data_IF_407992529296
#
_entry.id   IF_407992529296
#
_cell.length_a   1.000
_cell.length_b   1.000
_cell.length_c   1.000
_cell.angle_alpha   90.00
_cell.angle_beta   90.00
_cell.angle_gamma   90.00
#
_symmetry.space_group_name_H-M   'P 1'
#
loop_
_entity.id
_entity.type
_entity.pdbx_description
1 polymer ?
#
# COMPACT_ATOMS: atom_id res chain seq x y z
N UNK A 1 0.46 -19.89 -7.28
CA UNK A 1 0.44 -18.73 -8.06
C UNK A 1 1.01 -17.63 -6.90
N UNK A 2 1.99 -17.26 -6.53
CA UNK A 2 2.31 -15.86 -5.19
C UNK A 2 1.48 -15.20 -5.60
N UNK A 3 1.27 -14.35 -4.48
CA UNK A 3 0.24 -12.56 -4.96
C UNK A 3 1.99 -12.24 -5.22
N UNK A 4 1.46 -11.43 -6.27
CA UNK A 4 3.01 -10.41 -6.15
C UNK A 4 3.08 -8.46 -5.51
N UNK A 5 1.75 -8.36 -5.08
CA UNK A 5 0.84 -7.49 -4.69
C UNK A 5 0.76 -8.16 -3.45
N UNK A 6 0.75 -7.26 -2.01
CA UNK A 6 0.31 -7.77 -1.12
C UNK A 6 0.07 -6.03 -0.03
N UNK A 7 -1.57 -5.99 0.23
CA UNK A 7 -1.97 -5.29 1.01
C UNK A 7 -1.50 -5.24 2.27
N UNK A 8 -0.67 -3.93 3.15
CA UNK A 8 -0.08 -4.20 4.25
C UNK A 8 -0.93 -2.42 5.00
N UNK A 9 -1.19 -3.00 6.35
CA UNK A 9 -2.24 -1.66 6.94
C UNK A 9 -0.47 -0.91 7.64
N UNK A 10 -0.50 0.09 7.16
CA UNK A 10 0.50 0.97 7.62
C UNK A 10 0.53 1.79 8.52
N UNK A 11 0.92 2.07 9.89
CA UNK A 11 0.65 3.25 10.94
C UNK A 11 1.22 4.54 10.01
N UNK A 12 0.35 5.44 10.00
CA UNK A 12 0.80 6.93 9.54
C UNK A 12 1.01 7.77 11.11
N UNK A 13 1.99 8.60 11.27
CA UNK A 13 2.46 9.14 11.92
C UNK A 13 2.59 10.56 11.96
N UNK A 14 1.00 11.39 11.53
CA UNK A 14 1.22 12.42 11.06
C UNK A 14 1.90 13.54 12.11
N UNK A 15 3.23 14.05 11.80
CA UNK A 15 4.35 14.50 12.72
C UNK A 15 3.68 16.30 12.52
N UNK A 16 3.06 16.69 13.55
CA UNK A 16 2.48 17.62 13.35
C UNK A 16 3.73 18.85 13.67
N UNK A 17 4.41 19.52 13.51
CA UNK A 17 5.62 20.56 13.61
C UNK A 17 5.48 21.45 14.69
N UNK A 18 6.06 21.00 15.93
CA UNK A 18 5.61 21.92 17.38
C UNK A 18 6.49 23.37 16.91
N UNK A 19 5.53 24.16 17.40
CA UNK A 19 6.44 25.39 17.55
C UNK A 19 6.99 25.23 19.06
N UNK A 20 7.90 26.11 19.28
CA UNK A 20 8.65 25.86 20.95
C UNK A 20 7.71 26.31 21.71
N UNK A 21 7.05 25.92 23.02
CA UNK A 21 5.95 26.21 23.64
C UNK A 21 4.79 25.68 23.85
N UNK A 22 4.16 25.06 22.87
CA UNK A 22 3.02 24.54 22.95
C UNK A 22 2.97 22.89 23.60
N UNK A 23 2.30 23.16 24.88
CA UNK A 23 2.47 21.70 26.06
C UNK A 23 1.17 20.90 25.82
N UNK A 24 0.38 20.95 24.21
CA UNK A 24 -0.47 20.36 24.02
C UNK A 24 -0.65 19.07 23.60
N UNK A 25 -0.17 18.03 24.93
CA UNK A 25 -0.14 16.76 23.97
C UNK A 25 -1.50 16.30 23.34
N UNK A 26 -1.64 16.32 22.36
CA UNK A 26 -2.71 15.44 21.87
C UNK A 26 -1.86 14.51 21.21
N UNK A 27 -2.22 13.16 21.67
CA UNK A 27 -1.75 12.11 20.93
C UNK A 27 -2.07 12.20 19.15
N UNK A 28 -0.95 12.66 18.37
CA UNK A 28 -0.43 12.45 16.78
C UNK A 28 -1.95 11.83 16.55
N UNK A 29 -3.19 12.39 15.86
CA UNK A 29 -4.30 11.04 15.32
C UNK A 29 -3.44 10.23 14.66
N UNK A 30 -3.81 9.20 15.32
CA UNK A 30 -2.94 7.63 14.52
C UNK A 30 -3.82 7.40 12.98
N UNK A 31 -3.59 7.91 12.40
CA UNK A 31 -4.13 7.49 10.86
C UNK A 31 -3.45 6.04 10.50
N UNK A 32 -4.26 5.59 10.34
CA UNK A 32 -4.16 3.78 9.29
C UNK A 32 -4.22 4.18 7.74
N UNK A 33 -3.17 4.08 7.17
CA UNK A 33 -3.10 3.65 6.35
C UNK A 33 -2.92 2.48 5.22
N UNK A 34 -3.37 1.86 4.34
CA UNK A 34 -3.22 1.16 3.44
C UNK A 34 -2.13 1.37 2.33
N UNK A 35 -1.52 0.46 2.19
CA UNK A 35 -0.29 0.73 0.95
C UNK A 35 -0.28 -0.65 0.13
N UNK A 36 -0.01 -1.15 -1.37
CA UNK A 36 0.19 -2.07 -1.61
C UNK A 36 1.64 -2.23 -1.98
N UNK A 37 2.07 -3.65 -1.18
CA UNK A 37 3.57 -4.07 -1.65
C UNK A 37 3.77 -4.55 -2.64
N UNK A 38 4.40 -4.51 -3.14
CA UNK A 38 4.89 -5.11 -4.42
C UNK A 38 6.30 -6.15 -3.64
N UNK A 39 5.73 -7.56 -3.57
CA UNK A 39 6.50 -8.28 -2.89
C UNK A 39 7.51 -8.70 -4.05
N UNK A 40 8.16 -8.60 -4.88
CA UNK A 40 9.38 -8.98 -5.98
C UNK A 40 10.28 -7.54 -6.08
N UNK A 41 10.19 -6.53 -5.66
CA UNK A 41 10.93 -5.21 -5.42
C UNK A 41 10.82 -4.67 -4.35
N UNK A 42 10.30 -5.31 -3.32
CA UNK A 42 10.22 -4.79 -1.86
C UNK A 42 9.64 -3.28 -2.06
N UNK A 43 8.93 -3.18 -2.82
CA UNK A 43 8.48 -1.70 -3.27
C UNK A 43 7.18 -1.37 -2.37
N UNK A 44 6.56 -0.35 -2.61
CA UNK A 44 5.16 0.38 -2.69
C UNK A 44 5.08 1.01 -3.89
N UNK A 45 3.55 0.67 -3.78
CA UNK A 45 2.81 1.21 -5.18
C UNK A 45 2.12 2.61 -4.48
N UNK A 46 2.04 3.87 -5.15
CA UNK A 46 0.67 4.71 -4.55
C UNK A 46 1.19 5.50 -3.90
N UNK A 47 0.07 6.23 -3.32
CA UNK A 47 0.54 7.46 -1.93
C UNK A 47 -0.03 6.94 -0.78
N UNK A 48 -0.61 5.63 -0.62
CA UNK A 48 -1.71 4.88 0.35
C UNK A 48 -2.70 5.01 0.09
N UNK A 49 -3.89 4.74 0.92
CA UNK A 49 -5.42 4.25 0.88
C UNK A 49 -5.79 4.78 2.02
N UNK A 50 -6.56 5.28 2.12
CA UNK A 50 -7.07 5.38 3.48
C UNK A 50 -8.49 4.37 4.03
N UNK A 51 -8.98 3.82 2.98
CA UNK A 51 -9.54 2.32 3.55
C UNK A 51 -9.08 1.20 3.07
N UNK A 52 -9.41 -0.16 3.69
CA UNK A 52 -8.57 -1.26 3.51
C UNK A 52 -9.28 -1.66 1.74
N UNK A 53 -10.23 -1.85 1.77
CA UNK A 53 -11.01 -2.31 0.42
C UNK A 53 -10.90 -1.85 -0.90
N UNK A 54 -10.38 -0.22 -0.65
CA UNK A 54 -10.04 0.52 -1.96
C UNK A 54 -8.53 -0.54 -1.96
N UNK A 55 -7.74 -0.06 -1.16
CA UNK A 55 -6.25 -1.08 -0.93
C UNK A 55 -6.35 -2.31 -1.18
N UNK A 56 -7.44 -2.98 -1.07
CA UNK A 56 -7.62 -4.69 -1.75
C UNK A 56 -8.16 -4.52 -2.73
N UNK A 57 -9.26 -3.41 -3.66
CA UNK A 57 -9.34 -3.92 -4.76
C UNK A 57 -8.19 -3.49 -5.67
N UNK A 58 -7.20 -2.32 -5.37
CA UNK A 58 -6.44 -2.52 -6.27
C UNK A 58 -5.40 -3.52 -6.45
N UNK A 59 -5.29 -4.17 -5.44
CA UNK A 59 -4.23 -5.22 -5.22
C UNK A 59 -4.60 -6.15 -5.86
N UNK A 60 -6.23 -6.95 -5.89
CA UNK A 60 -6.52 -7.76 -6.58
C UNK A 60 -6.54 -7.88 -8.10
N UNK A 61 -6.89 -5.95 -8.50
CA UNK A 61 -6.42 -5.70 -9.96
C UNK A 61 -4.83 -5.99 -10.37
N UNK A 62 -4.18 -5.37 -9.62
CA UNK A 62 -2.61 -5.49 -10.13
C UNK A 62 -2.04 -7.29 -9.77
N UNK A 63 -2.73 -7.63 -9.09
CA UNK A 63 -2.22 -8.97 -8.85
C UNK A 63 -3.01 -9.96 -10.32
N UNK A 64 -4.22 -9.70 -10.73
CA UNK A 64 -4.77 -10.15 -11.76
C UNK A 64 -4.12 -9.57 -13.21
N UNK A 65 -3.78 -8.53 -13.52
CA UNK A 65 -3.02 -8.29 -14.66
C UNK A 65 -1.56 -8.23 -14.73
N UNK A 66 -0.98 -8.89 -13.72
CA UNK A 66 0.54 -8.96 -13.68
C UNK A 66 0.67 -10.70 -13.51
N UNK A 67 -0.51 -11.63 -13.54
CA UNK A 67 -0.84 -12.97 -13.55
C UNK A 67 -0.05 -13.18 -14.79
N UNK A 68 0.99 -14.00 -14.63
CA UNK A 68 1.48 -14.41 -16.32
C UNK A 68 -0.08 -14.91 -17.17
N UNK A 69 -0.61 -14.30 -17.88
CA UNK A 69 -1.13 -14.67 -19.39
C UNK A 69 0.06 -15.31 -19.56
N UNK A 70 -0.40 -17.21 -20.02
CA UNK A 70 0.32 -18.01 -20.58
C UNK A 70 1.10 -17.41 -21.82
N UNK A 71 2.26 -17.07 -21.57
CA UNK A 71 2.99 -16.48 -22.59
C UNK A 71 2.83 -17.28 -23.94
N UNK A 72 2.02 -16.59 -25.15
CA UNK A 72 1.56 -16.93 -26.63
C UNK A 72 2.75 -17.92 -27.05
N UNK A 73 2.40 -19.34 -26.81
CA UNK A 73 3.02 -20.08 -27.06
C UNK A 73 4.14 -19.92 -28.42
N UNK A 74 4.99 -19.52 -28.72
CA UNK A 74 5.84 -19.44 -30.02
C UNK A 74 4.81 -20.67 -31.00
N UNK A 75 4.15 -20.20 -31.77
CA UNK A 75 3.74 -20.63 -33.19
C UNK A 75 5.16 -20.54 -34.21
N UNK A 76 5.32 -21.63 -34.54
CA UNK A 76 7.17 -21.54 -35.25
C UNK A 76 7.76 -22.34 -34.88
#
# INVERSE_FOLDING_TARGET
>A
MEDIFVVKRCKNIIIYGRRAGDSQHDPADAHSWFRICDTRTNGFIGDGYEKEEDAQRECKRLNAVSSPLPARAPSG
#
